data_IF_121543860344
#
_entry.id   IF_121543860344
#
_cell.length_a   1.000
_cell.length_b   1.000
_cell.length_c   1.000
_cell.angle_alpha   90.00
_cell.angle_beta   90.00
_cell.angle_gamma   90.00
#
_symmetry.space_group_name_H-M   'P 1'
#
loop_
_entity.id
_entity.type
_entity.pdbx_description
1 polymer ?
#
# COMPACT_ATOMS: atom_id res chain seq x y z
N UNK A 1 -164.18 -38.11 -15.58
CA UNK A 1 -163.33 -39.79 -16.14
C UNK A 1 -162.97 -39.48 -17.37
N UNK A 2 -161.79 -39.22 -17.78
CA UNK A 2 -160.62 -38.93 -18.81
C UNK A 2 -159.68 -39.94 -19.16
N UNK A 3 -159.22 -40.83 -17.68
CA UNK A 3 -157.80 -41.06 -17.10
C UNK A 3 -157.63 -42.41 -18.16
N UNK A 4 -158.43 -43.44 -18.62
CA UNK A 4 -157.98 -44.02 -19.28
C UNK A 4 -157.76 -44.72 -20.48
N UNK A 5 -157.56 -43.68 -21.16
CA UNK A 5 -157.23 -43.72 -22.89
C UNK A 5 -155.68 -44.06 -22.70
N UNK A 6 -154.93 -44.56 -23.63
CA UNK A 6 -153.50 -44.71 -23.90
C UNK A 6 -152.93 -43.55 -24.18
N UNK A 7 -153.32 -42.69 -25.62
CA UNK A 7 -153.42 -41.62 -25.70
C UNK A 7 -152.82 -40.45 -24.37
N UNK A 8 -153.51 -40.43 -23.34
CA UNK A 8 -153.27 -39.43 -22.21
C UNK A 8 -152.05 -39.76 -21.17
N UNK A 9 -152.11 -41.16 -21.14
CA UNK A 9 -150.64 -41.37 -20.64
C UNK A 9 -149.43 -41.11 -21.33
N UNK A 10 -149.69 -41.66 -22.29
CA UNK A 10 -148.19 -41.17 -23.38
C UNK A 10 -148.39 -39.36 -23.79
N UNK A 11 -149.38 -39.04 -23.73
CA UNK A 11 -149.10 -37.30 -23.69
C UNK A 11 -148.78 -36.81 -22.25
N UNK A 12 -149.29 -37.39 -21.06
CA UNK A 12 -148.34 -37.38 -19.67
C UNK A 12 -146.90 -38.13 -19.46
N UNK A 13 -146.55 -38.78 -19.85
CA UNK A 13 -145.39 -39.06 -20.14
C UNK A 13 -144.09 -38.25 -20.96
N UNK A 14 -145.04 -37.72 -22.17
CA UNK A 14 -144.08 -36.65 -23.26
C UNK A 14 -143.64 -35.14 -22.26
N UNK A 15 -145.03 -34.88 -21.37
CA UNK A 15 -145.06 -33.62 -20.72
C UNK A 15 -144.33 -33.71 -19.30
N UNK A 16 -144.19 -35.06 -19.06
CA UNK A 16 -142.81 -34.76 -17.93
C UNK A 16 -141.64 -35.25 -18.17
N UNK A 17 -141.35 -35.44 -19.62
CA UNK A 17 -139.55 -35.80 -20.19
C UNK A 17 -139.33 -34.10 -20.66
N UNK A 18 -140.21 -33.44 -20.90
CA UNK A 18 -140.24 -32.13 -21.55
C UNK A 18 -139.97 -31.27 -19.99
N UNK A 19 -140.45 -31.57 -18.97
CA UNK A 19 -140.15 -30.56 -17.73
C UNK A 19 -138.98 -31.25 -17.06
N UNK A 20 -138.47 -32.74 -17.24
CA UNK A 20 -137.03 -33.01 -16.99
C UNK A 20 -136.13 -32.11 -17.98
N UNK A 21 -136.18 -32.56 -19.31
CA UNK A 21 -135.44 -31.64 -19.98
C UNK A 21 -135.33 -29.89 -19.89
N UNK A 22 -136.10 -29.82 -19.76
CA UNK A 22 -136.05 -28.29 -19.11
C UNK A 22 -135.60 -28.24 -17.87
N UNK A 23 -135.19 -29.07 -16.98
CA UNK A 23 -134.75 -29.15 -15.72
C UNK A 23 -133.66 -29.36 -16.54
N UNK A 24 -132.86 -30.24 -16.99
CA UNK A 24 -131.39 -30.48 -17.56
C UNK A 24 -131.19 -29.21 -18.42
N UNK A 25 -131.77 -28.57 -19.11
CA UNK A 25 -131.49 -27.79 -19.99
C UNK A 25 -130.69 -26.39 -18.89
N UNK A 26 -131.96 -25.78 -18.06
CA UNK A 26 -131.09 -25.02 -16.87
C UNK A 26 -130.06 -25.27 -16.51
N UNK A 27 -130.10 -26.57 -15.91
CA UNK A 27 -128.90 -26.91 -15.09
C UNK A 27 -127.71 -26.54 -16.03
N UNK A 28 -127.75 -27.52 -17.48
CA UNK A 28 -126.32 -26.80 -17.96
C UNK A 28 -126.18 -25.64 -18.44
N UNK A 29 -127.44 -24.49 -18.70
CA UNK A 29 -127.38 -23.39 -18.88
C UNK A 29 -126.35 -22.64 -17.67
N UNK A 30 -126.64 -23.21 -16.54
CA UNK A 30 -126.06 -22.98 -15.34
C UNK A 30 -124.68 -22.84 -15.07
N UNK A 31 -124.33 -24.13 -15.56
CA UNK A 31 -122.81 -25.41 -15.77
C UNK A 31 -122.25 -24.32 -16.71
N UNK A 32 -122.68 -24.00 -17.52
CA UNK A 32 -122.15 -23.10 -18.68
C UNK A 32 -121.91 -21.92 -18.27
N UNK A 33 -122.99 -21.18 -17.72
CA UNK A 33 -122.10 -20.06 -17.04
C UNK A 33 -121.06 -19.59 -16.21
N UNK A 34 -121.42 -20.55 -15.38
CA UNK A 34 -120.42 -20.67 -14.12
C UNK A 34 -118.94 -21.58 -15.12
N UNK A 35 -118.97 -22.18 -15.90
CA UNK A 35 -117.17 -22.80 -16.66
C UNK A 35 -116.79 -21.42 -17.53
N UNK A 36 -117.83 -20.26 -17.99
CA UNK A 36 -117.36 -18.80 -18.87
C UNK A 36 -117.23 -18.48 -17.76
N UNK A 37 -117.67 -18.12 -16.60
CA UNK A 37 -116.81 -17.15 -15.57
C UNK A 37 -115.68 -17.51 -15.41
N UNK A 38 -115.62 -18.91 -15.01
CA UNK A 38 -114.15 -19.23 -14.95
C UNK A 38 -113.27 -18.98 -15.86
N UNK A 39 -113.47 -19.26 -16.94
CA UNK A 39 -112.81 -18.91 -18.48
C UNK A 39 -112.27 -17.59 -18.39
N UNK A 40 -113.13 -17.11 -18.41
CA UNK A 40 -113.16 -15.48 -18.52
C UNK A 40 -112.04 -14.72 -16.89
N UNK A 41 -112.24 -15.82 -15.50
CA UNK A 41 -111.53 -15.34 -14.63
C UNK A 41 -110.05 -15.84 -14.89
N UNK A 42 -110.19 -17.10 -15.39
CA UNK A 42 -108.39 -17.56 -15.85
C UNK A 42 -107.79 -17.02 -16.83
N UNK A 43 -108.42 -16.12 -17.76
CA UNK A 43 -108.20 -15.43 -18.91
C UNK A 43 -107.35 -14.40 -18.35
N UNK A 44 -108.25 -13.95 -17.63
CA UNK A 44 -107.67 -12.44 -16.55
C UNK A 44 -106.31 -12.68 -15.73
N UNK A 45 -106.41 -13.99 -15.45
CA UNK A 45 -104.97 -14.59 -14.41
C UNK A 45 -103.97 -14.81 -15.20
N UNK A 46 -104.06 -15.63 -16.33
CA UNK A 46 -102.82 -15.53 -17.46
C UNK A 46 -102.65 -14.59 -18.16
N UNK A 47 -103.41 -13.12 -18.50
CA UNK A 47 -103.45 -11.66 -18.87
C UNK A 47 -102.14 -11.04 -17.88
N UNK A 48 -102.58 -11.36 -16.61
CA UNK A 48 -101.87 -10.52 -15.66
C UNK A 48 -100.45 -11.25 -14.84
N UNK A 49 -100.55 -12.68 -15.05
CA UNK A 49 -99.02 -13.26 -15.39
C UNK A 49 -98.35 -13.06 -16.36
N UNK A 50 -98.72 -12.98 -17.47
CA UNK A 50 -97.81 -12.89 -18.58
C UNK A 50 -97.02 -11.59 -19.11
N UNK A 51 -97.90 -10.35 -18.15
CA UNK A 51 -97.88 -8.71 -18.11
C UNK A 51 -96.78 -8.68 -16.73
N UNK A 52 -96.79 -9.36 -15.95
CA UNK A 52 -95.61 -9.42 -14.66
C UNK A 52 -94.56 -10.30 -15.06
N UNK A 53 -94.64 -11.33 -16.03
CA UNK A 53 -93.48 -12.12 -16.50
C UNK A 53 -92.51 -11.40 -17.42
N UNK A 54 -93.31 -9.93 -18.02
CA UNK A 54 -92.97 -9.20 -19.40
C UNK A 54 -92.13 -7.86 -18.20
N UNK A 55 -92.83 -7.42 -17.32
CA UNK A 55 -92.12 -6.48 -16.35
C UNK A 55 -90.72 -6.91 -15.63
N UNK A 56 -90.87 -8.16 -15.31
CA UNK A 56 -89.73 -9.04 -14.46
C UNK A 56 -88.22 -9.47 -15.81
N UNK A 57 -89.20 -9.90 -16.91
CA UNK A 57 -87.96 -9.59 -18.04
C UNK A 57 -87.02 -8.43 -18.22
N UNK A 58 -87.95 -7.55 -18.40
CA UNK A 58 -87.68 -5.77 -18.81
C UNK A 58 -86.77 -5.77 -17.94
N UNK A 59 -87.06 -6.09 -16.38
CA UNK A 59 -86.38 -5.72 -15.08
C UNK A 59 -84.76 -6.48 -15.01
N UNK A 60 -85.01 -7.85 -15.57
CA UNK A 60 -83.62 -8.42 -15.29
C UNK A 60 -82.76 -7.90 -17.00
N UNK A 61 -83.21 -7.66 -17.84
CA UNK A 61 -82.55 -6.93 -18.79
C UNK A 61 -81.62 -5.58 -18.22
N UNK A 62 -82.38 -4.60 -17.60
CA UNK A 62 -82.14 -3.66 -17.42
C UNK A 62 -80.79 -4.30 -16.00
N UNK A 63 -80.87 -5.13 -15.27
CA UNK A 63 -79.67 -5.67 -13.81
C UNK A 63 -78.85 -6.16 -14.88
N UNK A 64 -78.61 -7.20 -15.76
CA UNK A 64 -78.00 -7.60 -16.79
C UNK A 64 -76.74 -6.42 -17.27
N UNK A 65 -77.54 -5.37 -18.16
CA UNK A 65 -77.02 -4.03 -18.69
C UNK A 65 -76.14 -3.44 -17.74
N UNK A 66 -76.65 -3.17 -16.89
CA UNK A 66 -76.09 -2.71 -15.38
C UNK A 66 -74.51 -3.50 -14.92
N UNK A 67 -75.58 -4.67 -14.88
CA UNK A 67 -73.67 -5.45 -14.29
C UNK A 67 -72.50 -5.69 -15.31
N UNK A 68 -72.78 -5.40 -17.04
CA UNK A 68 -72.19 -5.43 -18.05
C UNK A 68 -71.26 -4.03 -17.71
N UNK A 69 -72.02 -3.04 -17.46
CA UNK A 69 -71.52 -1.79 -17.52
C UNK A 69 -70.43 -1.35 -16.35
N UNK A 70 -70.75 -2.23 -14.71
CA UNK A 70 -70.38 -2.28 -14.02
C UNK A 70 -68.92 -3.28 -13.86
N UNK A 71 -69.23 -4.65 -14.79
CA UNK A 71 -67.75 -4.75 -15.06
C UNK A 71 -66.62 -4.76 -16.20
N UNK A 72 -67.32 -3.81 -17.27
CA UNK A 72 -66.59 -3.02 -17.88
C UNK A 72 -65.67 -2.37 -16.82
N UNK A 73 -66.37 -1.67 -16.50
CA UNK A 73 -65.64 -0.24 -15.94
C UNK A 73 -64.58 -0.84 -14.72
N UNK A 74 -64.84 -2.26 -13.88
CA UNK A 74 -64.27 -2.10 -13.28
C UNK A 74 -62.55 -3.04 -13.57
N UNK A 75 -62.80 -3.69 -15.15
CA UNK A 75 -61.95 -3.95 -15.71
C UNK A 75 -61.43 -2.92 -16.03
N UNK A 76 -61.87 -1.93 -16.61
CA UNK A 76 -60.58 -0.50 -16.85
C UNK A 76 -60.07 0.12 -15.76
N UNK A 77 -60.86 -0.03 -14.58
CA UNK A 77 -59.84 0.53 -13.22
C UNK A 77 -58.58 -0.68 -12.91
N UNK A 78 -58.72 -2.02 -12.89
CA UNK A 78 -57.56 -2.68 -12.83
C UNK A 78 -56.60 -2.46 -13.93
N UNK A 79 -56.68 -2.40 -15.47
CA UNK A 79 -56.09 -1.89 -16.19
C UNK A 79 -55.14 -1.19 -16.08
N UNK A 80 -55.54 0.58 -15.14
CA UNK A 80 -55.29 1.44 -14.61
C UNK A 80 -54.50 1.35 -13.58
N UNK A 81 -54.96 0.34 -12.34
CA UNK A 81 -54.19 -0.19 -11.26
C UNK A 81 -52.72 -0.74 -11.66
N UNK A 82 -52.77 -1.75 -12.62
CA UNK A 82 -51.54 -2.33 -12.89
C UNK A 82 -50.30 -1.26 -13.48
N UNK A 83 -51.04 -0.42 -14.49
CA UNK A 83 -50.20 0.29 -15.21
C UNK A 83 -49.41 1.45 -14.62
N UNK A 84 -50.52 1.52 -13.38
CA UNK A 84 -49.34 2.91 -12.19
C UNK A 84 -48.45 1.63 -11.39
N UNK A 85 -49.01 0.52 -11.54
CA UNK A 85 -48.29 -0.51 -10.40
C UNK A 85 -46.69 -0.83 -10.96
N UNK A 86 -46.92 -1.44 -12.36
CA UNK A 86 -45.91 -1.02 -13.35
C UNK A 86 -44.92 0.28 -13.04
N UNK A 87 -45.87 1.32 -13.59
CA UNK A 87 -44.90 2.44 -13.42
C UNK A 87 -44.22 2.93 -12.00
N UNK A 88 -44.86 2.72 -10.88
CA UNK A 88 -44.04 2.57 -9.55
C UNK A 88 -42.94 2.13 -9.39
N UNK A 89 -42.96 0.31 -9.81
CA UNK A 89 -42.22 -0.14 -10.13
C UNK A 89 -40.75 -0.13 -11.00
N UNK A 90 -40.96 0.70 -11.63
CA UNK A 90 -39.99 1.76 -12.24
C UNK A 90 -38.96 2.90 -11.89
N UNK A 91 -40.11 3.34 -10.87
CA UNK A 91 -40.08 4.79 -10.00
C UNK A 91 -38.95 3.68 -8.87
N UNK A 92 -39.55 3.14 -8.25
CA UNK A 92 -38.37 2.64 -7.27
C UNK A 92 -36.95 1.82 -7.89
N UNK A 93 -37.20 1.08 -8.73
CA UNK A 93 -35.92 1.13 -9.35
C UNK A 93 -35.04 2.26 -9.52
N UNK A 94 -35.77 3.19 -10.31
CA UNK A 94 -34.15 4.27 -10.42
C UNK A 94 -33.95 4.89 -9.07
N UNK A 95 -35.29 4.87 -8.27
CA UNK A 95 -34.96 5.50 -7.09
C UNK A 95 -33.38 4.48 -6.52
N UNK A 96 -33.55 3.39 -6.34
CA UNK A 96 -32.63 2.21 -6.06
C UNK A 96 -30.92 2.40 -5.93
N UNK A 97 -30.95 2.82 -7.99
CA UNK A 97 -30.03 3.25 -8.82
C UNK A 97 -29.79 4.88 -8.40
N UNK A 98 -30.34 5.35 -7.39
CA UNK A 98 -30.06 7.08 -7.12
C UNK A 98 -29.50 6.72 -5.96
N UNK A 99 -29.91 6.21 -4.54
CA UNK A 99 -29.29 5.71 -3.65
C UNK A 99 -28.37 5.09 -4.37
N UNK A 100 -27.83 3.87 -4.60
CA UNK A 100 -26.68 3.15 -5.03
C UNK A 100 -25.58 4.09 -5.47
N UNK A 101 -25.86 5.08 -6.57
CA UNK A 101 -25.17 6.12 -6.92
C UNK A 101 -24.78 7.40 -6.14
N UNK A 102 -25.60 7.46 -5.33
CA UNK A 102 -25.46 8.98 -3.49
C UNK A 102 -24.63 8.23 -3.01
N UNK A 103 -24.64 6.76 -2.20
CA UNK A 103 -23.42 6.24 -1.33
C UNK A 103 -22.36 6.20 -1.98
N UNK A 104 -21.94 5.74 -3.37
CA UNK A 104 -20.89 5.92 -3.96
C UNK A 104 -19.91 6.95 -4.18
N UNK A 105 -20.68 8.29 -4.20
CA UNK A 105 -20.40 9.77 -4.45
C UNK A 105 -20.03 10.37 -3.30
N UNK A 106 -20.83 9.51 -2.09
CA UNK A 106 -20.28 9.86 -0.88
C UNK A 106 -18.74 9.47 -0.32
N UNK A 107 -19.19 8.05 -0.39
CA UNK A 107 -17.47 7.41 -0.48
C UNK A 107 -16.26 7.84 -0.75
N UNK A 108 -16.54 8.52 -2.54
CA UNK A 108 -15.37 8.86 -2.78
C UNK A 108 -15.42 10.21 -2.56
N UNK A 109 -16.11 11.40 -2.14
CA UNK A 109 -16.31 12.07 -1.69
C UNK A 109 -15.36 12.61 -0.06
N UNK A 110 -15.27 11.32 1.03
CA UNK A 110 -14.84 10.86 1.51
C UNK A 110 -13.40 10.62 1.40
N UNK A 111 -13.09 9.83 0.57
CA UNK A 111 -12.05 9.34 0.07
C UNK A 111 -10.88 10.60 -0.63
N UNK A 112 -11.36 11.28 -1.36
CA UNK A 112 -10.60 12.31 -1.60
C UNK A 112 -10.44 13.86 -0.56
N UNK A 113 -11.30 13.96 0.23
CA UNK A 113 -11.47 14.83 1.60
C UNK A 113 -10.37 14.24 2.56
N UNK A 114 -10.25 12.61 2.46
CA UNK A 114 -9.00 12.41 2.72
C UNK A 114 -6.97 12.68 2.34
N UNK A 115 -7.71 12.14 1.02
CA UNK A 115 -6.36 12.83 0.40
C UNK A 115 -6.09 14.34 0.56
N UNK A 116 -6.81 15.33 0.35
CA UNK A 116 -6.56 16.60 0.28
C UNK A 116 -6.21 16.91 1.38
N UNK A 117 -6.18 16.51 3.19
CA UNK A 117 -5.87 16.52 4.62
C UNK A 117 -4.27 16.34 4.25
N UNK A 118 -4.07 15.11 3.98
CA UNK A 118 -2.45 14.37 3.42
C UNK A 118 -2.45 15.58 2.89
N UNK A 119 -2.49 15.91 1.87
CA UNK A 119 -1.88 16.99 1.00
C UNK A 119 -1.46 18.00 1.48
N UNK A 120 -2.56 18.46 2.67
CA UNK A 120 -2.21 19.85 3.14
C UNK A 120 -1.20 19.39 4.31
N UNK A 121 -1.59 18.49 5.07
CA UNK A 121 -0.41 18.37 5.68
C UNK A 121 1.24 17.93 5.10
N UNK A 122 1.35 17.57 4.27
CA UNK A 122 2.65 17.67 3.60
C UNK A 122 3.13 18.48 2.87
N UNK A 123 2.22 20.02 3.01
CA UNK A 123 2.88 20.96 2.09
C UNK A 123 3.04 21.99 3.49
N UNK A 124 2.31 21.60 4.23
CA UNK A 124 2.59 22.41 6.11
C UNK A 124 4.33 21.82 6.15
N UNK A 125 4.46 20.68 6.49
CA UNK A 125 6.01 20.34 6.42
C UNK A 125 6.67 20.43 5.39
N UNK A 126 6.42 20.29 4.33
CA UNK A 126 7.40 21.07 2.95
C UNK A 126 7.49 22.36 3.42
N UNK A 127 7.42 23.23 3.64
CA UNK A 127 6.95 24.58 4.30
C UNK A 127 7.76 25.22 5.05
N UNK A 128 7.71 24.57 6.42
CA UNK A 128 8.40 24.62 7.53
C UNK A 128 9.81 24.07 7.61
N UNK A 129 9.85 22.93 6.45
CA UNK A 129 11.62 22.28 6.48
C UNK A 129 11.78 23.74 4.96
N UNK A 130 11.27 24.01 4.32
CA UNK A 130 11.68 25.37 3.64
C UNK A 130 12.02 26.73 4.22
N UNK A 131 11.52 26.78 5.57
CA UNK A 131 12.04 27.82 6.38
C UNK A 131 12.85 27.36 7.52
N UNK A 132 13.33 26.10 7.34
CA UNK A 132 14.24 25.97 8.45
C UNK A 132 16.09 26.02 7.48
N UNK A 133 15.67 25.16 5.94
CA UNK A 133 16.71 25.86 5.31
C UNK A 133 16.78 27.09 5.08
N UNK A 134 15.97 28.16 5.05
CA UNK A 134 16.68 29.42 4.67
C UNK A 134 17.43 29.72 6.05
N UNK A 135 16.42 29.72 7.09
CA UNK A 135 17.05 30.02 8.72
C UNK A 135 19.29 29.49 8.40
N UNK A 136 19.17 28.29 8.07
CA UNK A 136 20.15 27.73 7.92
C UNK A 136 21.27 28.43 7.05
N UNK A 137 20.93 28.57 5.67
CA UNK A 137 21.50 29.53 4.62
C UNK A 137 21.84 30.64 5.04
N UNK A 138 20.98 30.91 5.64
CA UNK A 138 21.27 32.89 6.40
C UNK A 138 22.71 32.62 7.17
N UNK A 139 22.24 31.86 8.04
CA UNK A 139 23.49 31.52 8.95
C UNK A 139 24.74 30.92 8.54
N UNK A 140 24.79 29.72 7.78
CA UNK A 140 26.38 29.55 6.87
C UNK A 140 26.67 30.96 6.22
N UNK A 141 25.66 31.40 5.80
CA UNK A 141 26.48 32.71 4.63
C UNK A 141 27.11 33.85 5.59
N UNK A 142 26.55 34.16 7.16
CA UNK A 142 27.06 35.22 7.65
C UNK A 142 28.61 34.23 8.17
N UNK A 143 28.43 33.18 8.79
CA UNK A 143 29.72 32.19 8.91
C UNK A 143 30.74 32.05 7.82
N UNK A 144 30.27 31.99 6.82
CA UNK A 144 31.32 31.99 5.08
C UNK A 144 31.91 34.05 5.28
N UNK A 145 30.48 35.03 5.26
CA UNK A 145 31.34 36.44 6.13
C UNK A 145 32.26 36.50 6.50
N UNK A 146 31.75 36.12 7.99
CA UNK A 146 33.00 36.03 9.14
C UNK A 146 34.36 35.53 8.66
N UNK A 147 34.46 34.33 7.96
CA UNK A 147 35.58 33.23 7.68
C UNK A 147 36.23 34.33 6.44
N UNK A 148 35.80 35.00 5.55
CA UNK A 148 36.41 35.56 4.85
C UNK A 148 36.47 37.42 4.91
N UNK A 149 36.08 37.77 5.94
CA UNK A 149 36.44 39.16 6.79
C UNK A 149 37.98 38.15 7.84
N UNK A 150 38.49 37.33 8.39
CA UNK A 150 39.14 36.88 9.22
C UNK A 150 40.81 36.55 8.15
N UNK A 151 39.88 36.12 6.71
CA UNK A 151 41.13 35.57 5.60
C UNK A 151 41.32 36.67 5.41
N UNK A 152 40.93 38.03 4.67
CA UNK A 152 41.29 38.92 4.34
C UNK A 152 42.49 39.82 5.48
N UNK A 153 42.30 39.96 6.44
CA UNK A 153 43.09 39.93 8.03
C UNK A 153 43.90 39.63 8.12
N UNK A 154 43.96 38.17 7.71
CA UNK A 154 45.05 37.16 7.50
C UNK A 154 46.06 37.72 6.19
N UNK A 155 45.66 37.99 5.12
CA UNK A 155 46.26 38.10 4.24
C UNK A 155 47.03 39.96 4.04
N UNK A 156 46.17 40.69 5.47
CA UNK A 156 47.12 42.21 5.37
C UNK A 156 48.12 41.67 6.25
N UNK A 157 47.85 41.04 7.13
CA UNK A 157 49.45 40.63 7.92
C UNK A 157 49.83 40.11 7.73
N UNK A 158 50.16 39.16 6.46
CA UNK A 158 51.06 38.75 5.57
C UNK A 158 51.65 39.43 4.54
N UNK A 159 51.27 40.24 4.21
CA UNK A 159 51.92 41.47 3.43
C UNK A 159 53.50 42.10 4.41
N UNK A 160 53.42 42.33 5.79
CA UNK A 160 54.65 42.61 6.08
C UNK A 160 55.17 41.23 6.66
N UNK A 161 54.97 40.57 6.90
CA UNK A 161 55.19 38.87 6.70
C UNK A 161 56.15 38.99 5.30
N UNK A 162 55.58 38.98 4.14
CA UNK A 162 56.62 38.84 3.12
C UNK A 162 57.56 40.00 3.06
N UNK A 163 57.55 40.89 3.88
CA UNK A 163 58.80 41.80 3.78
C UNK A 163 59.51 41.45 5.13
N UNK A 164 59.56 40.74 5.51
CA UNK A 164 60.46 40.18 6.39
C UNK A 164 61.30 38.65 5.96
N UNK A 165 60.33 38.22 4.91
CA UNK A 165 61.15 36.90 4.22
C UNK A 165 61.72 37.87 3.07
N UNK A 166 61.63 38.35 2.64
CA UNK A 166 62.60 39.10 1.46
C UNK A 166 64.05 40.13 2.47
N UNK A 167 63.94 40.14 3.83
CA UNK A 167 64.50 40.17 4.32
C UNK A 167 65.44 39.33 5.12
N UNK A 168 64.87 38.15 5.12
CA UNK A 168 65.62 36.49 5.77
C UNK A 168 66.27 35.88 4.57
N UNK A 169 65.47 36.25 2.77
CA UNK A 169 65.65 35.84 1.88
C UNK A 169 67.38 36.61 1.37
N UNK A 170 67.87 38.14 1.98
CA UNK A 170 68.97 38.83 1.86
C UNK A 170 70.05 38.78 2.75
N UNK A 171 69.33 37.79 4.02
CA UNK A 171 69.82 37.13 5.20
C UNK A 171 70.64 35.80 5.03
N UNK A 172 69.87 35.28 4.33
CA UNK A 172 70.10 33.32 4.39
C UNK A 172 70.40 32.98 3.10
N UNK A 173 71.48 34.24 2.36
CA UNK A 173 72.47 33.60 1.30
C UNK A 173 73.83 33.58 1.07
N UNK A 174 73.54 33.23 2.80
CA UNK A 174 74.74 32.63 3.48
C UNK A 174 74.91 31.14 4.15
N UNK A 175 74.03 30.65 3.66
CA UNK A 175 73.47 29.35 4.55
C UNK A 175 73.35 28.06 3.19
N UNK A 176 74.66 27.70 3.03
CA UNK A 176 74.53 26.62 2.02
C UNK A 176 73.35 25.39 1.72
N UNK A 177 72.90 25.02 0.84
CA UNK A 177 72.03 24.16 0.92
C UNK A 177 72.82 22.51 1.05
N UNK A 178 72.28 21.91 2.07
CA UNK A 178 72.34 20.96 2.81
C UNK A 178 72.19 19.56 1.74
N UNK A 179 73.51 19.32 1.14
CA UNK A 179 74.22 18.23 0.24
C UNK A 179 73.46 17.35 -0.23
N UNK A 180 72.51 17.38 -1.61
CA UNK A 180 71.69 16.23 -2.43
C UNK A 180 72.16 14.63 -2.02
N UNK A 181 73.43 14.31 -1.19
CA UNK A 181 73.62 12.96 -1.13
C UNK A 181 72.59 12.32 0.25
N UNK A 182 71.98 13.11 1.12
CA UNK A 182 71.42 12.88 1.89
C UNK A 182 69.75 12.33 1.30
N UNK A 183 69.33 13.08 0.34
CA UNK A 183 67.98 12.57 -0.42
C UNK A 183 68.18 11.02 -1.27
N UNK A 184 69.17 11.21 -1.37
CA UNK A 184 69.35 9.23 -2.44
C UNK A 184 69.28 8.36 -1.48
N UNK A 185 69.94 8.67 -0.19
CA UNK A 185 69.95 7.41 0.57
C UNK A 185 68.69 7.36 1.53
N UNK A 186 68.17 8.20 2.04
CA UNK A 186 66.33 7.99 2.21
C UNK A 186 65.75 7.30 0.90
N UNK A 187 65.47 7.73 -0.18
CA UNK A 187 65.25 7.12 -1.35
C UNK A 187 65.52 6.09 -1.50
N UNK A 188 66.47 5.03 -1.18
CA UNK A 188 67.48 3.64 -1.36
C UNK A 188 66.65 2.59 -0.10
N UNK A 189 66.57 3.70 1.24
CA UNK A 189 65.68 3.27 2.54
C UNK A 189 64.31 2.30 2.43
N UNK A 190 63.33 3.40 1.42
CA UNK A 190 62.33 3.24 0.92
C UNK A 190 62.03 2.28 0.22
N UNK A 191 63.13 2.21 -0.76
CA UNK A 191 62.47 0.82 -2.01
C UNK A 191 62.93 -0.53 -1.27
N UNK A 192 64.07 -0.49 -0.28
CA UNK A 192 64.20 -1.41 0.51
C UNK A 192 63.11 -2.09 1.71
N UNK A 193 62.17 -1.03 1.87
CA UNK A 193 61.26 -1.73 2.74
C UNK A 193 59.95 -1.56 2.28
N UNK A 194 59.86 -1.19 1.28
CA UNK A 194 58.36 -1.38 -0.05
C UNK A 194 58.87 -3.09 -0.40
N UNK A 195 60.15 -3.20 -0.90
CA UNK A 195 60.35 -5.09 -0.91
C UNK A 195 60.03 -5.82 0.27
N UNK A 196 60.68 -5.55 1.03
CA UNK A 196 59.87 -6.29 2.61
C UNK A 196 58.73 -6.41 2.98
N UNK A 197 57.77 -5.40 2.77
CA UNK A 197 56.68 -5.42 2.89
C UNK A 197 55.93 -6.52 1.67
N UNK A 198 56.21 -6.35 0.43
CA UNK A 198 55.92 -7.00 -0.69
C UNK A 198 56.04 -8.41 -0.55
N UNK A 199 57.05 -8.49 0.30
CA UNK A 199 57.78 -10.52 0.61
C UNK A 199 57.06 -10.67 1.82
N UNK A 200 56.91 -9.72 3.04
CA UNK A 200 56.02 -10.90 3.58
C UNK A 200 54.26 -10.59 3.51
N UNK A 201 54.22 -9.82 2.66
CA UNK A 201 52.55 -9.98 2.07
C UNK A 201 52.29 -11.28 1.38
N UNK A 202 53.27 -11.79 0.08
CA UNK A 202 53.60 -13.06 -0.14
C UNK A 202 53.06 -14.02 0.75
N UNK A 203 54.29 -13.98 1.44
CA UNK A 203 54.61 -15.16 2.43
C UNK A 203 52.64 -15.42 3.34
N UNK A 204 52.21 -14.48 3.39
CA UNK A 204 51.02 -14.17 4.32
C UNK A 204 49.88 -14.77 3.96
N UNK A 205 50.36 -14.09 2.67
CA UNK A 205 49.40 -15.04 1.53
C UNK A 205 49.16 -16.17 1.32
N UNK A 206 50.15 -16.69 1.17
CA UNK A 206 50.59 -17.99 0.92
C UNK A 206 50.02 -18.82 2.52
N UNK A 207 49.95 -18.79 3.24
CA UNK A 207 49.67 -19.54 4.38
C UNK A 207 48.56 -18.96 5.13
N UNK A 208 47.59 -17.65 4.52
CA UNK A 208 46.41 -17.58 5.18
C UNK A 208 45.52 -17.14 4.18
N UNK A 209 46.00 -17.18 3.01
CA UNK A 209 45.03 -16.73 1.96
C UNK A 209 44.27 -18.26 1.31
N UNK A 210 44.77 -19.50 1.71
CA UNK A 210 43.95 -20.13 1.47
C UNK A 210 42.57 -21.28 2.67
N UNK A 211 42.40 -22.08 2.23
CA UNK A 211 41.11 -22.78 3.47
C UNK A 211 41.69 -23.38 4.32
N UNK A 212 41.26 -22.61 5.27
CA UNK A 212 41.54 -23.11 6.81
C UNK A 212 41.01 -24.18 6.92
N UNK A 213 41.17 -25.39 7.59
CA UNK A 213 40.96 -26.62 7.90
C UNK A 213 39.55 -26.27 9.27
N UNK A 214 38.63 -27.24 8.70
CA UNK A 214 37.39 -27.01 9.83
C UNK A 214 37.92 -27.23 11.28
N UNK A 215 38.96 -27.67 11.64
CA UNK A 215 39.33 -28.24 12.95
C UNK A 215 39.96 -26.76 13.46
N UNK A 216 40.44 -25.76 12.77
CA UNK A 216 40.95 -24.30 13.22
C UNK A 216 39.94 -23.66 13.02
N UNK A 217 38.89 -23.67 12.12
CA UNK A 217 37.82 -22.75 12.08
C UNK A 217 36.70 -22.63 12.95
N UNK A 218 36.50 -24.14 13.97
CA UNK A 218 35.54 -24.07 15.21
C UNK A 218 36.59 -24.10 16.57
N UNK A 219 38.24 -23.62 16.56
CA UNK A 219 38.90 -23.00 17.37
C UNK A 219 38.20 -21.76 18.12
N UNK A 220 37.09 -21.44 18.52
CA UNK A 220 36.58 -20.57 18.96
C UNK A 220 38.09 -19.41 19.88
N UNK A 221 38.73 -20.67 20.67
CA UNK A 221 39.52 -19.39 21.52
C UNK A 221 41.08 -19.29 20.88
N UNK A 222 41.00 -19.48 19.73
CA UNK A 222 42.02 -19.28 19.40
C UNK A 222 41.65 -17.71 18.29
N UNK A 223 40.71 -18.34 17.55
CA UNK A 223 40.07 -16.77 16.73
C UNK A 223 40.09 -15.21 17.97
N UNK A 224 39.40 -15.50 19.01
CA UNK A 224 39.28 -14.64 20.09
C UNK A 224 40.44 -13.79 20.95
N UNK A 225 41.45 -14.52 20.70
CA UNK A 225 42.79 -14.18 21.25
C UNK A 225 43.22 -13.79 19.96
N UNK A 226 43.22 -13.94 18.55
CA UNK A 226 43.69 -13.06 17.42
C UNK A 226 42.88 -11.66 17.41
N UNK A 227 41.51 -12.06 17.50
CA UNK A 227 40.45 -10.65 17.87
C UNK A 227 40.79 -9.59 18.91
N UNK A 228 41.47 -10.49 20.46
CA UNK A 228 41.87 -9.52 21.13
C UNK A 228 43.09 -8.67 20.60
N UNK A 229 44.26 -9.37 20.01
CA UNK A 229 45.53 -8.42 19.60
C UNK A 229 44.79 -7.00 19.66
N UNK A 230 46.30 -6.45 20.31
CA UNK A 230 46.07 -4.99 19.76
C UNK A 230 46.03 -4.17 18.37
N UNK A 231 46.61 -4.63 17.56
CA UNK A 231 46.97 -4.36 16.41
C UNK A 231 45.57 -4.66 15.56
N UNK A 232 44.36 -5.93 15.82
CA UNK A 232 43.55 -5.87 15.76
C UNK A 232 42.07 -5.38 15.72
N UNK A 233 42.44 -4.99 17.41
CA UNK A 233 41.41 -4.64 17.79
C UNK A 233 41.13 -2.87 17.58
N UNK A 234 42.38 -2.41 17.33
CA UNK A 234 42.52 -0.89 17.59
C UNK A 234 43.75 -0.70 16.85
N UNK A 235 43.88 0.64 15.99
CA UNK A 235 42.19 1.53 15.53
C UNK A 235 41.75 1.23 14.90
N UNK A 236 41.58 -0.34 13.80
CA UNK A 236 41.34 -0.58 12.58
C UNK A 236 39.74 -1.75 12.95
N UNK A 237 39.89 -1.82 14.01
CA UNK A 237 39.11 -2.72 14.05
C UNK A 237 38.12 -3.94 12.92
N UNK A 238 39.32 -4.69 12.61
CA UNK A 238 39.37 -5.68 11.34
C UNK A 238 38.53 -6.75 11.45
N UNK A 239 36.84 -6.79 10.91
CA UNK A 239 36.43 -8.11 10.90
C UNK A 239 36.82 -9.40 10.79
N UNK A 240 37.93 -10.56 11.94
CA UNK A 240 38.04 -11.65 11.61
C UNK A 240 37.05 -12.98 11.09
N UNK A 241 36.14 -13.18 10.46
CA UNK A 241 35.13 -14.04 9.92
C UNK A 241 36.16 -15.38 10.19
N UNK A 242 35.73 -16.13 10.42
CA UNK A 242 36.08 -17.67 10.33
C UNK A 242 35.72 -18.58 9.24
N UNK A 243 35.27 -17.73 8.23
CA UNK A 243 34.47 -18.64 7.05
C UNK A 243 35.76 -18.84 6.08
N UNK A 244 35.59 -19.32 5.11
CA UNK A 244 36.64 -19.64 3.82
C UNK A 244 36.01 -19.03 2.61
N UNK A 245 35.01 -17.96 2.85
CA UNK A 245 34.45 -16.90 2.06
C UNK A 245 36.40 -16.30 1.44
N UNK A 246 36.03 -15.71 0.23
CA UNK A 246 37.17 -14.98 -1.00
C UNK A 246 37.44 -13.63 0.32
N UNK A 247 36.30 -13.54 0.71
CA UNK A 247 36.79 -12.05 1.62
C UNK A 247 37.06 -12.66 3.30
N UNK A 248 36.41 -13.74 4.24
CA UNK A 248 37.06 -13.82 4.63
C UNK A 248 38.51 -14.31 4.74
N UNK A 249 39.11 -14.59 3.83
CA UNK A 249 40.71 -15.03 4.03
C UNK A 249 41.35 -13.58 3.32
N UNK A 250 40.71 -12.86 2.77
CA UNK A 250 41.59 -11.25 2.59
C UNK A 250 41.41 -11.00 3.98
N UNK A 251 40.41 -10.63 4.88
CA UNK A 251 40.59 -10.26 6.38
C UNK A 251 41.52 -10.70 7.27
N UNK A 252 41.63 -12.12 7.03
CA UNK A 252 42.58 -12.71 7.91
C UNK A 252 44.17 -12.78 7.21
N UNK A 253 44.26 -12.29 5.70
CA UNK A 253 45.53 -11.96 5.86
C UNK A 253 45.97 -10.21 6.47
N UNK A 254 45.13 -9.77 5.84
CA UNK A 254 44.64 -8.39 6.41
C UNK A 254 45.19 -8.35 8.03
N UNK A 255 44.65 -9.24 8.80
CA UNK A 255 44.82 -9.35 10.22
C UNK A 255 46.29 -9.85 10.63
N UNK A 256 46.91 -10.53 10.13
CA UNK A 256 48.18 -10.89 10.05
C UNK A 256 49.20 -10.20 10.17
N UNK A 257 48.91 -9.61 8.88
CA UNK A 257 49.31 -8.55 8.43
C UNK A 257 49.94 -7.09 9.87
N UNK A 258 48.50 -6.93 9.90
CA UNK A 258 48.60 -6.21 10.88
C UNK A 258 49.28 -6.34 12.25
N UNK A 259 49.27 -7.96 12.76
CA UNK A 259 50.08 -7.83 13.58
C UNK A 259 51.26 -8.06 13.57
N UNK A 260 51.86 -8.79 12.79
CA UNK A 260 53.50 -8.90 12.43
C UNK A 260 53.87 -7.09 11.80
N UNK A 261 53.04 -6.19 11.47
CA UNK A 261 53.30 -4.85 11.34
C UNK A 261 53.33 -4.22 12.67
N UNK A 262 52.75 -4.44 13.35
CA UNK A 262 52.81 -3.83 15.21
C UNK A 262 54.26 -4.49 15.61
N UNK A 263 54.41 -5.64 15.83
CA UNK A 263 55.51 -6.65 15.97
C UNK A 263 56.69 -5.46 15.14
N UNK A 264 56.73 -5.65 14.47
CA UNK A 264 57.58 -4.80 13.48
C UNK A 264 57.75 -3.72 13.97
N UNK A 265 57.21 -2.57 14.29
CA UNK A 265 57.08 -1.29 14.87
C UNK A 265 57.76 -1.62 16.26
N UNK A 266 57.52 -2.06 16.78
CA UNK A 266 57.55 -2.55 18.51
C UNK A 266 59.12 -2.69 18.57
N UNK A 267 59.10 -3.93 18.08
CA UNK A 267 60.50 -4.94 18.38
C UNK A 267 62.11 -4.93 17.18
N UNK A 268 61.54 -4.25 16.11
CA UNK A 268 62.59 -4.32 15.04
C UNK A 268 62.72 -2.89 14.62
N UNK A 269 62.11 -1.96 14.36
CA UNK A 269 61.89 -0.67 13.85
C UNK A 269 61.97 0.22 14.96
N UNK A 270 61.87 0.46 16.47
CA UNK A 270 61.84 0.62 17.38
C UNK A 270 63.37 1.64 16.95
N UNK A 271 63.73 2.74 17.32
CA UNK A 271 65.05 3.55 17.07
C UNK A 271 65.96 2.48 18.29
N UNK A 272 66.35 1.50 18.01
CA UNK A 272 67.72 0.89 18.81
C UNK A 272 68.94 1.89 19.29
N UNK A 273 69.13 2.70 18.90
CA UNK A 273 69.78 4.11 19.35
C UNK A 273 69.34 4.47 21.15
N UNK A 274 70.41 4.06 22.03
CA UNK A 274 70.41 4.64 23.21
C UNK A 274 69.17 4.43 24.11
N UNK A 275 69.46 3.79 25.15
CA UNK A 275 69.06 3.52 26.53
C UNK A 275 68.47 2.18 26.59
N UNK A 276 69.36 1.37 27.73
CA UNK A 276 68.45 -0.10 27.95
C UNK A 276 67.00 -0.29 29.13
N UNK A 277 66.55 0.95 28.81
CA UNK A 277 65.39 1.47 29.52
C UNK A 277 63.89 2.30 28.98
N UNK A 278 63.44 1.67 27.95
CA UNK A 278 62.59 2.61 27.16
C UNK A 278 62.20 4.11 27.77
N UNK A 279 63.30 4.91 27.24
CA UNK A 279 63.54 6.07 27.76
C UNK A 279 62.54 7.51 26.98
N UNK A 280 62.01 8.13 27.93
CA UNK A 280 61.11 9.48 27.29
C UNK A 280 61.11 10.28 25.88
N UNK A 281 62.23 9.44 24.52
CA UNK A 281 62.01 9.74 23.25
C UNK A 281 60.93 9.20 22.60
N UNK A 282 60.76 7.24 22.60
CA UNK A 282 59.54 6.49 22.26
C UNK A 282 58.06 7.48 23.20
N UNK A 283 58.14 8.06 24.23
CA UNK A 283 56.70 8.92 24.70
C UNK A 283 56.63 10.44 23.52
N UNK A 284 58.19 11.29 23.50
CA UNK A 284 58.02 11.94 22.80
C UNK A 284 57.76 11.79 21.00
N UNK A 285 57.90 10.67 20.76
CA UNK A 285 57.84 10.21 19.44
C UNK A 285 56.12 9.59 19.53
N UNK A 286 55.57 8.77 20.26
CA UNK A 286 53.91 8.55 20.15
C UNK A 286 53.13 9.38 20.53
N UNK A 287 53.48 11.08 21.07
CA UNK A 287 53.09 11.93 21.53
C UNK A 287 52.93 12.86 20.20
N UNK A 288 54.22 12.46 19.65
CA UNK A 288 53.78 13.56 18.26
C UNK A 288 53.20 12.50 17.01
N UNK A 289 52.96 11.44 17.28
CA UNK A 289 52.28 10.36 16.50
C UNK A 289 50.80 10.68 16.72
N UNK A 290 50.26 10.69 18.01
CA UNK A 290 49.07 11.22 18.72
C UNK A 290 48.44 12.18 17.86
N UNK A 291 49.47 13.23 17.68
CA UNK A 291 49.27 14.51 17.30
C UNK A 291 48.99 14.95 15.48
N UNK A 292 49.59 14.02 14.94
CA UNK A 292 49.77 13.61 13.52
C UNK A 292 48.30 13.07 13.57
N UNK A 293 47.39 13.85 12.41
CA UNK A 293 45.71 13.34 12.72
C UNK A 293 46.42 12.12 11.62
N UNK A 294 45.06 11.20 11.51
CA UNK A 294 45.75 9.93 10.71
C UNK A 294 45.39 10.61 9.31
N UNK A 295 46.81 10.40 8.49
CA UNK A 295 46.77 10.68 7.13
C UNK A 295 46.41 10.13 6.24
N UNK A 296 45.08 9.92 6.26
CA UNK A 296 44.25 8.86 5.28
C UNK A 296 42.66 8.76 5.29
N UNK A 297 42.42 9.70 6.02
CA UNK A 297 40.36 10.00 5.87
C UNK A 297 40.37 11.40 5.56
N UNK A 298 40.22 11.77 4.55
CA UNK A 298 39.50 12.88 3.35
C UNK A 298 38.75 12.80 4.45
N UNK A 299 38.03 14.53 4.72
CA UNK A 299 36.74 15.20 5.49
C UNK A 299 35.55 14.83 4.94
N UNK A 300 35.54 13.84 4.03
CA UNK A 300 34.21 14.27 2.90
C UNK A 300 33.54 12.31 3.15
N UNK A 301 33.74 11.45 3.96
CA UNK A 301 32.39 10.27 4.40
C UNK A 301 32.19 10.17 5.96
N UNK A 302 32.34 11.54 6.60
CA UNK A 302 31.68 11.32 8.00
C UNK A 302 30.17 11.88 7.82
N UNK A 303 29.43 11.61 6.45
CA UNK A 303 27.89 12.04 6.68
C UNK A 303 27.06 10.44 6.54
N UNK A 304 27.43 9.63 8.00
CA UNK A 304 26.38 8.68 7.38
C UNK A 304 25.10 8.94 8.76
N UNK A 305 23.98 8.95 8.36
CA UNK A 305 22.33 8.94 8.25
C UNK A 305 22.18 8.76 10.41
N UNK A 306 21.22 9.93 10.38
CA UNK A 306 20.35 9.45 11.77
C UNK A 306 19.72 8.09 11.52
N UNK A 307 19.73 7.11 12.30
CA UNK A 307 18.58 5.74 12.60
C UNK A 307 17.71 6.71 13.03
N UNK A 308 16.57 6.12 12.29
CA UNK A 308 15.06 6.78 13.12
C UNK A 308 14.79 5.64 14.26
N UNK A 309 14.12 6.29 15.15
CA UNK A 309 14.04 5.45 16.99
C UNK A 309 12.81 5.37 16.44
N UNK A 310 12.28 4.31 16.48
CA UNK A 310 10.72 3.85 16.55
C UNK A 310 10.65 3.99 17.62
N UNK A 311 8.77 4.44 18.14
CA UNK A 311 8.17 4.25 18.83
C UNK A 311 8.04 3.44 19.76
N UNK A 312 8.18 2.73 21.44
CA UNK A 312 7.47 2.17 22.04
C UNK A 312 5.87 2.65 22.29
N UNK A 313 5.13 1.54 22.25
CA UNK A 313 4.05 1.69 22.66
C UNK A 313 3.75 0.52 23.23
N UNK A 314 3.20 1.04 24.60
CA UNK A 314 2.59 -0.51 25.30
C UNK A 314 1.48 -0.28 25.27
N UNK A 315 0.63 -2.05 24.67
CA UNK A 315 -0.06 -2.40 25.82
C UNK A 315 -2.22 -1.86 25.47
N UNK A 316 -2.62 -2.55 25.32
CA UNK A 316 -3.88 -2.97 25.66
C UNK A 316 -4.77 -3.93 24.58
N UNK A 317 -5.40 -4.50 25.65
CA UNK A 317 -6.00 -5.97 25.70
C UNK A 317 -7.17 -5.52 24.59
N UNK A 318 -8.13 -6.47 23.80
CA UNK A 318 -8.54 -7.88 24.08
C UNK A 318 -9.02 -8.40 23.16
N UNK A 319 -9.13 -10.01 23.11
CA UNK A 319 -10.32 -10.79 22.49
C UNK A 319 -10.04 -11.48 20.97
N UNK A 320 -9.83 -12.79 21.15
CA UNK A 320 -10.43 -13.72 20.22
C UNK A 320 -10.49 -13.81 18.92
N UNK A 321 -10.18 -15.07 18.22
CA UNK A 321 -10.91 -15.42 17.52
C UNK A 321 -10.38 -16.28 15.70
N UNK A 322 -10.12 -17.32 15.52
CA UNK A 322 -10.01 -17.92 14.56
C UNK A 322 -8.78 -17.96 13.38
N UNK A 323 -8.73 -18.90 13.30
CA UNK A 323 -7.86 -19.92 12.34
C UNK A 323 -8.16 -19.35 10.86
N UNK A 324 -7.00 -20.18 9.68
CA UNK A 324 -7.04 -20.10 8.23
C UNK A 324 -7.17 -18.88 7.48
N UNK A 325 -6.51 -18.24 6.16
CA UNK A 325 -5.65 -19.41 5.60
C UNK A 325 -5.25 -19.27 3.91
N UNK A 326 -4.43 -19.13 3.66
CA UNK A 326 -4.33 -19.02 2.14
C UNK A 326 -3.43 -18.09 1.35
N UNK A 327 -2.40 -19.16 0.85
CA UNK A 327 -1.49 -18.14 0.10
C UNK A 327 -1.98 -17.71 -0.88
N UNK A 328 -0.77 -16.80 -1.74
CA UNK A 328 -0.79 -16.91 -3.12
C UNK A 328 0.41 -15.69 -3.53
N UNK A 329 1.08 -16.21 -4.13
CA UNK A 329 2.07 -15.54 -4.99
C UNK A 329 1.28 -14.40 -5.99
N UNK A 330 2.12 -13.28 -6.38
CA UNK A 330 2.19 -12.56 -7.75
C UNK A 330 3.37 -12.02 -7.69
N UNK A 331 4.14 -12.42 -8.56
CA UNK A 331 5.82 -11.06 -9.06
C UNK A 331 5.09 -10.06 -9.85
N UNK A 332 5.74 -8.71 -9.50
CA UNK A 332 5.81 -7.97 -11.07
C UNK A 332 7.11 -7.37 -10.53
N UNK A 333 7.89 -7.44 -12.13
CA UNK A 333 9.06 -7.18 -12.58
C UNK A 333 8.91 -5.36 -12.66
N UNK A 334 10.27 -4.73 -12.71
CA UNK A 334 10.39 -3.24 -13.28
C UNK A 334 11.49 -2.53 -12.82
N UNK A 335 12.49 -2.88 -13.85
CA UNK A 335 13.20 -1.60 -13.79
C UNK A 335 14.34 -0.95 -13.44
N UNK A 336 15.20 -0.84 -13.30
CA UNK A 336 16.31 -0.34 -12.90
C UNK A 336 16.67 0.94 -13.68
N UNK A 337 17.11 2.05 -13.23
CA UNK A 337 17.75 3.21 -14.49
C UNK A 337 19.12 3.19 -13.64
N UNK A 338 19.86 2.89 -14.43
CA UNK A 338 21.04 3.38 -14.35
C UNK A 338 21.51 4.83 -14.96
N UNK A 339 21.65 5.25 -14.18
CA UNK A 339 22.29 7.03 -14.47
C UNK A 339 24.18 6.79 -14.56
N UNK A 340 24.34 7.29 -15.56
CA UNK A 340 26.07 7.27 -15.27
C UNK A 340 26.76 8.27 -15.33
N UNK A 341 27.61 8.18 -14.70
CA UNK A 341 28.69 9.15 -13.77
C UNK A 341 30.24 9.23 -14.95
N UNK A 342 30.14 10.66 -15.25
CA UNK A 342 31.37 10.41 -16.16
C UNK A 342 32.54 11.34 -15.23
N UNK A 343 33.59 10.71 -14.77
CA UNK A 343 34.55 11.77 -14.50
C UNK A 343 35.58 13.11 -15.12
N UNK A 344 35.71 13.61 -14.89
CA UNK A 344 36.59 14.64 -15.26
C UNK A 344 37.81 15.02 -14.39
N UNK A 345 39.30 14.42 -15.02
CA UNK A 345 40.05 15.46 -14.50
C UNK A 345 40.86 15.92 -13.47
N UNK A 346 41.84 15.07 -12.89
CA UNK A 346 43.20 15.42 -12.28
C UNK A 346 43.02 16.05 -11.23
N UNK A 347 43.48 14.83 -10.22
CA UNK A 347 44.74 15.24 -9.59
C UNK A 347 44.81 13.90 -8.64
N UNK A 348 46.03 13.37 -8.69
CA UNK A 348 46.52 11.92 -8.65
C UNK A 348 47.70 11.88 -7.55
N UNK A 349 47.13 11.77 -6.52
CA UNK A 349 47.66 10.78 -4.68
C UNK A 349 48.22 9.70 -4.64
N UNK A 350 49.04 9.42 -4.02
CA UNK A 350 49.10 7.93 -4.02
C UNK A 350 48.22 6.72 -3.39
N UNK A 351 47.05 7.54 -2.86
CA UNK A 351 46.00 6.72 -2.29
C UNK A 351 45.41 5.84 -3.56
N UNK A 352 45.50 6.01 -4.65
CA UNK A 352 44.74 5.84 -5.83
C UNK A 352 45.38 4.57 -6.33
N UNK A 353 47.04 4.02 -6.13
CA UNK A 353 47.41 2.93 -6.32
C UNK A 353 47.39 2.00 -5.57
N UNK A 354 46.92 1.82 -4.19
CA UNK A 354 46.51 0.91 -3.80
C UNK A 354 44.97 0.17 -3.94
N UNK A 355 44.45 1.48 -4.30
CA UNK A 355 42.86 1.69 -5.32
C UNK A 355 42.42 0.39 -6.32
N UNK A 356 43.79 1.03 -6.86
CA UNK A 356 43.78 0.30 -8.23
C UNK A 356 44.38 -0.82 -8.56
N UNK A 357 45.13 -1.39 -7.58
CA UNK A 357 45.05 -2.87 -7.33
C UNK A 357 44.27 -3.92 -6.49
N UNK A 358 43.20 -3.11 -5.88
CA UNK A 358 42.54 -4.14 -5.61
C UNK A 358 41.26 -4.46 -6.32
N UNK A 359 41.24 -3.30 -7.58
CA UNK A 359 40.46 -3.11 -8.60
C UNK A 359 41.06 -3.89 -9.98
N UNK A 360 41.94 -4.13 -9.95
CA UNK A 360 42.46 -5.31 -11.22
C UNK A 360 42.71 -6.52 -10.84
N UNK A 361 42.84 -7.04 -9.63
CA UNK A 361 42.41 -8.02 -8.94
C UNK A 361 40.67 -8.78 -9.25
N UNK A 362 39.95 -8.33 -9.34
CA UNK A 362 38.62 -8.39 -9.48
C UNK A 362 38.21 -8.14 -10.84
N UNK A 363 38.74 -8.14 -11.75
CA UNK A 363 38.64 -7.70 -13.29
C UNK A 363 39.42 -8.89 -14.15
N UNK A 364 40.24 -9.98 -13.66
CA UNK A 364 41.11 -10.92 -14.00
C UNK A 364 40.30 -12.37 -13.74
N UNK A 365 39.39 -12.25 -13.55
CA UNK A 365 38.58 -14.05 -12.98
C UNK A 365 37.47 -14.10 -13.95
N UNK A 366 37.61 -14.53 -15.26
CA UNK A 366 36.98 -14.99 -16.56
C UNK A 366 38.09 -15.86 -17.12
N UNK A 367 38.47 -16.94 -16.83
CA UNK A 367 39.37 -18.30 -17.40
C UNK A 367 38.82 -19.08 -16.76
#
# INVERSE_FOLDING_TARGET
>A
MLGDNASYRYIGGVLERNAELTKELKRLENTENVNIAQLTRLDRQLDEAKKQAREKEDELERMRKYIQTANDTARAAEAKVQDKEESLGKVEDKLKTLIETSKKHETDSMTHQAEARQMEEQLRVSRKNESDLRDEKRVLAEQLREKTEMLDEINNWRLPMKKIDKMERDTMSVCSPLSSAKLTAAANSVAKLQGLLTEAYSLVKDYFGDDVPDQIGKDAKAWEALRGHVAVSHPYKIPLPSSNSPQAKQMRVAAVLAVLGHHLAEEILQPLYILEEGGELNELLSELTSDDPPRGLSPLDTARCPHPRGPAGKQTEATEGRLSGGYLSRAAAGTRRKAGWVPTGAQRSLCSVLRDLVRDTVSGGQG
#
